data_IF_480444263606
#
_entry.id   IF_480444263606
#
_cell.length_a   1.000
_cell.length_b   1.000
_cell.length_c   1.000
_cell.angle_alpha   90.00
_cell.angle_beta   90.00
_cell.angle_gamma   90.00
#
_symmetry.space_group_name_H-M   'P 1'
#
loop_
_entity.id
_entity.type
_entity.pdbx_description
1 polymer ?
#
# COMPACT_ATOMS: atom_id res chain seq x y z
N UNK A 1 -18.41 2.67 7.38
CA UNK A 1 -19.18 2.69 6.18
C UNK A 1 -18.42 2.64 4.89
N UNK A 2 -17.80 2.08 4.37
CA UNK A 2 -17.46 1.80 2.94
C UNK A 2 -18.99 1.57 1.83
N UNK A 3 -18.87 3.05 1.23
CA UNK A 3 -20.29 3.35 0.44
C UNK A 3 -18.96 3.30 -1.23
N UNK A 4 -19.76 2.68 -1.96
CA UNK A 4 -19.19 2.58 -3.70
C UNK A 4 -18.66 3.83 -3.88
N UNK A 5 -17.16 3.79 -4.05
CA UNK A 5 -16.83 5.29 -4.51
C UNK A 5 -16.88 4.92 -6.51
N UNK A 6 -16.90 6.52 -6.82
CA UNK A 6 -16.59 6.49 -8.76
C UNK A 6 -14.95 6.12 -8.58
N UNK A 7 -13.98 5.95 -7.75
CA UNK A 7 -12.87 6.05 -7.72
C UNK A 7 -12.45 4.21 -7.74
N UNK A 8 -13.01 3.77 -7.22
CA UNK A 8 -13.41 2.20 -6.91
C UNK A 8 -14.17 1.14 -8.43
N UNK A 9 -15.20 1.94 -9.00
CA UNK A 9 -15.60 1.69 -10.24
C UNK A 9 -14.82 2.13 -11.47
N UNK A 10 -14.11 3.23 -11.18
CA UNK A 10 -13.36 3.49 -11.99
C UNK A 10 -11.71 2.52 -12.21
N UNK A 11 -11.30 2.16 -11.16
CA UNK A 11 -10.30 1.08 -10.92
C UNK A 11 -10.68 -0.38 -11.90
N UNK A 12 -11.95 -0.64 -11.39
CA UNK A 12 -12.65 -1.95 -12.00
C UNK A 12 -12.86 -1.82 -13.17
N UNK A 13 -13.25 -0.53 -13.83
CA UNK A 13 -13.60 -0.33 -15.36
C UNK A 13 -12.25 -0.34 -16.35
N UNK A 14 -10.88 -0.75 -15.66
CA UNK A 14 -9.29 -0.44 -16.54
C UNK A 14 -9.56 -1.24 -17.99
N UNK A 15 -10.65 -2.51 -18.19
CA UNK A 15 -10.66 -3.20 -19.10
C UNK A 15 -12.07 -2.18 -19.86
N UNK A 16 -12.57 -1.19 -19.81
CA UNK A 16 -13.26 -0.45 -20.35
C UNK A 16 -12.40 1.30 -20.47
N UNK A 17 -11.58 1.11 -20.72
CA UNK A 17 -10.57 2.68 -20.74
C UNK A 17 -10.86 3.34 -19.67
N UNK A 18 -11.16 2.91 -18.50
CA UNK A 18 -11.65 4.04 -17.12
C UNK A 18 -13.16 4.59 -18.11
N UNK A 19 -14.20 4.04 -18.39
CA UNK A 19 -15.03 4.50 -18.89
C UNK A 19 -16.18 3.90 -18.21
N UNK A 20 -16.50 4.98 -17.28
CA UNK A 20 -18.19 4.10 -15.87
C UNK A 20 -19.63 4.32 -16.99
N UNK A 21 -19.49 4.98 -17.97
CA UNK A 21 -20.90 5.13 -18.41
C UNK A 21 -21.58 4.11 -19.23
N UNK A 22 -20.10 3.58 -19.95
CA UNK A 22 -20.61 3.06 -21.05
C UNK A 22 -20.35 1.33 -20.50
N UNK A 23 -20.26 1.33 -19.47
CA UNK A 23 -19.68 -0.04 -18.57
C UNK A 23 -21.10 -1.04 -18.39
N UNK A 24 -20.80 -2.36 -19.78
CA UNK A 24 -21.64 -3.20 -19.35
C UNK A 24 -21.93 -4.27 -17.91
N UNK A 25 -20.70 -4.10 -17.96
CA UNK A 25 -19.96 -5.63 -16.80
C UNK A 25 -19.06 -4.74 -15.58
N UNK A 26 -19.72 -5.29 -14.66
CA UNK A 26 -18.73 -4.47 -13.41
C UNK A 26 -18.70 -5.44 -11.92
N UNK A 27 -17.66 -6.24 -11.62
CA UNK A 27 -17.34 -7.17 -10.37
C UNK A 27 -16.87 -6.25 -9.60
N UNK A 28 -17.56 -6.36 -8.33
CA UNK A 28 -17.24 -5.55 -7.27
C UNK A 28 -17.65 -6.25 -5.57
N UNK A 29 -16.90 -7.72 -5.85
CA UNK A 29 -16.95 -9.01 -4.85
C UNK A 29 -15.58 -8.25 -3.82
N UNK A 30 -15.95 -8.95 -2.81
CA UNK A 30 -15.30 -8.65 -1.34
C UNK A 30 -14.51 -7.16 -1.00
N UNK A 31 -15.32 -6.15 -1.47
CA UNK A 31 -14.67 -4.90 -1.50
C UNK A 31 -15.57 -4.33 -0.05
N UNK A 32 -16.01 -4.69 1.14
CA UNK A 32 -16.50 -4.66 2.40
C UNK A 32 -17.71 -3.44 2.39
N UNK A 33 -18.21 -3.63 1.11
CA UNK A 33 -19.52 -2.52 0.85
C UNK A 33 -20.61 -2.35 1.90
N UNK A 34 -21.06 -1.12 2.57
CA UNK A 34 -22.06 -1.02 3.30
C UNK A 34 -23.42 -0.76 2.88
N UNK A 35 -22.85 0.27 1.65
CA UNK A 35 -23.80 0.97 0.96
C UNK A 35 -23.97 1.24 -0.61
N UNK A 36 -24.95 1.00 -1.08
CA UNK A 36 -25.08 0.83 -2.72
C UNK A 36 -25.47 2.34 -3.18
N UNK A 37 -24.52 3.35 -3.12
CA UNK A 37 -24.87 4.42 -3.52
C UNK A 37 -24.01 4.82 -4.98
N UNK A 38 -25.26 6.18 -6.33
CA UNK A 38 -24.09 6.65 -6.59
C UNK A 38 -24.01 5.61 -8.47
N UNK A 39 -24.75 4.27 -8.30
CA UNK A 39 -24.27 3.37 -9.66
C UNK A 39 -25.53 3.73 -10.46
N UNK A 40 -26.80 4.42 -9.91
CA UNK A 40 -27.72 4.76 -10.78
C UNK A 40 -27.26 6.13 -11.75
N UNK A 41 -26.25 6.71 -11.26
CA UNK A 41 -25.49 8.45 -11.85
C UNK A 41 -24.65 7.43 -12.80
N UNK A 42 -23.64 6.48 -12.16
CA UNK A 42 -22.19 6.18 -12.99
C UNK A 42 -21.89 5.62 -14.10
N UNK A 43 -23.41 4.02 -13.47
CA UNK A 43 -23.33 2.84 -15.06
C UNK A 43 -24.74 2.82 -15.53
N UNK A 44 -25.14 3.55 -16.40
CA UNK A 44 -26.53 3.15 -16.74
C UNK A 44 -26.50 2.29 -17.77
N UNK A 45 -25.68 1.89 -18.21
CA UNK A 45 -26.08 0.23 -19.09
C UNK A 45 -25.41 -0.55 -18.87
N UNK A 46 -25.35 -0.35 -17.13
CA UNK A 46 -24.90 -1.67 -16.84
C UNK A 46 -25.92 -2.98 -16.92
N UNK A 47 -25.46 -4.21 -17.36
CA UNK A 47 -26.25 -5.40 -17.86
C UNK A 47 -25.80 -6.43 -16.61
N UNK A 48 -24.85 -6.33 -16.11
CA UNK A 48 -24.26 -7.54 -15.30
C UNK A 48 -23.35 -6.40 -14.04
N UNK A 49 -24.05 -7.08 -12.62
CA UNK A 49 -23.60 -6.50 -11.15
C UNK A 49 -23.52 -7.67 -10.43
N UNK A 50 -22.06 -7.65 -10.61
CA UNK A 50 -21.42 -8.87 -8.97
C UNK A 50 -21.20 -7.80 -7.98
N UNK A 51 -22.02 -8.44 -6.59
CA UNK A 51 -21.77 -8.18 -5.43
C UNK A 51 -21.34 -8.53 -4.24
N UNK A 52 -20.59 -9.87 -4.63
CA UNK A 52 -21.18 -11.36 -3.88
C UNK A 52 -20.03 -10.85 -2.31
N UNK A 53 -19.94 -11.30 -1.62
CA UNK A 53 -19.46 -11.13 -0.14
C UNK A 53 -18.76 -10.11 0.26
N UNK A 54 -20.06 -9.10 0.33
CA UNK A 54 -19.93 -7.83 0.87
C UNK A 54 -20.91 -8.04 2.18
N UNK A 55 -21.26 -6.22 3.12
CA UNK A 55 -22.07 -6.10 4.38
C UNK A 55 -22.76 -5.35 3.60
N UNK A 56 -23.47 -5.19 2.42
CA UNK A 56 -25.16 -4.79 2.10
C UNK A 56 -26.09 -5.21 3.07
N UNK A 57 -26.41 -4.13 3.60
CA UNK A 57 -27.53 -4.38 4.50
C UNK A 57 -28.94 -4.41 3.82
N UNK A 58 -29.30 -3.60 2.55
CA UNK A 58 -30.45 -3.17 1.82
C UNK A 58 -30.26 -3.08 0.27
N UNK A 59 -31.02 -3.27 -1.02
CA UNK A 59 -30.66 -3.15 -1.81
C UNK A 59 -31.51 -1.94 -2.44
N UNK A 60 -30.40 -0.88 -2.29
CA UNK A 60 -30.95 0.81 -2.55
C UNK A 60 -30.09 0.69 -4.35
N UNK A 61 -30.92 2.28 -5.09
CA UNK A 61 -30.15 2.68 -5.96
C UNK A 61 -30.06 1.78 -7.08
N UNK A 62 -30.28 0.25 -7.21
CA UNK A 62 -30.40 -0.56 -8.28
C UNK A 62 -31.44 -0.23 -9.09
N UNK A 63 -32.96 0.19 -8.49
CA UNK A 63 -34.03 0.49 -9.19
C UNK A 63 -33.97 1.31 -10.77
N UNK A 64 -33.22 2.31 -11.05
CA UNK A 64 -32.83 2.92 -11.77
C UNK A 64 -31.94 2.25 -12.92
N UNK A 65 -31.25 0.96 -12.60
CA UNK A 65 -30.52 0.16 -13.92
C UNK A 65 -31.45 -0.37 -14.68
N UNK A 66 -32.06 0.30 -16.12
CA UNK A 66 -32.99 0.06 -17.30
C UNK A 66 -32.27 -1.74 -17.37
N UNK A 67 -31.10 -1.48 -17.67
CA UNK A 67 -30.63 -2.80 -18.57
C UNK A 67 -29.96 -3.30 -18.12
N UNK A 68 -30.03 -3.78 -16.39
CA UNK A 68 -29.36 -4.59 -15.75
C UNK A 68 -30.19 -6.24 -15.77
N UNK A 69 -29.32 -7.08 -16.32
CA UNK A 69 -29.82 -8.50 -16.65
C UNK A 69 -29.64 -9.56 -15.59
N UNK A 70 -28.36 -9.23 -15.30
CA UNK A 70 -28.51 -10.25 -14.05
C UNK A 70 -27.64 -9.45 -12.68
N UNK A 71 -27.89 -9.64 -11.22
CA UNK A 71 -28.27 -8.79 -10.10
C UNK A 71 -27.28 -10.74 -8.86
N UNK A 72 -25.71 -10.25 -8.98
CA UNK A 72 -25.22 -11.44 -7.64
C UNK A 72 -25.37 -10.51 -6.60
N UNK A 73 -26.00 -10.78 -5.93
CA UNK A 73 -25.86 -10.06 -4.56
C UNK A 73 -25.47 -11.43 -3.50
N UNK A 74 -24.95 -12.30 -3.13
CA UNK A 74 -24.77 -13.62 -2.65
C UNK A 74 -23.65 -13.52 -1.60
N UNK A 75 -23.95 -13.72 -0.73
CA UNK A 75 -23.27 -13.84 0.82
C UNK A 75 -23.54 -12.11 1.33
N UNK A 76 -24.16 -11.45 1.22
CA UNK A 76 -24.63 -10.27 1.63
C UNK A 76 -25.45 -10.18 3.29
N UNK A 77 -25.64 -8.99 3.54
CA UNK A 77 -26.45 -8.52 4.92
C UNK A 77 -28.05 -8.33 4.45
N UNK A 78 -28.71 -8.60 3.91
CA UNK A 78 -30.26 -8.29 2.69
C UNK A 78 -30.97 -9.19 3.69
N UNK A 79 -31.80 -8.45 4.36
CA UNK A 79 -33.00 -8.91 5.13
C UNK A 79 -34.15 -8.57 4.25
N UNK A 80 -34.20 -7.95 3.30
CA UNK A 80 -35.36 -7.50 2.74
C UNK A 80 -35.20 -7.41 1.15
N UNK A 81 -36.22 -7.61 0.33
CA UNK A 81 -35.83 -7.60 -0.92
C UNK A 81 -37.14 -6.76 -1.33
N UNK A 82 -36.33 -5.50 -1.63
CA UNK A 82 -36.69 -4.24 -2.13
C UNK A 82 -36.15 -3.29 -3.67
N UNK A 83 -36.60 -2.11 -4.17
CA UNK A 83 -36.00 -1.29 -4.87
C UNK A 83 -35.70 -2.02 -6.07
N UNK A 84 -35.97 -3.23 -6.49
CA UNK A 84 -35.95 -4.05 -7.58
C UNK A 84 -37.15 -3.45 -8.71
N UNK A 85 -38.09 -2.97 -8.39
CA UNK A 85 -39.49 -2.89 -9.67
C UNK A 85 -38.92 -2.07 -11.50
N UNK A 86 -37.99 -1.07 -10.84
CA UNK A 86 -37.37 -0.11 -11.91
C UNK A 86 -36.20 -1.16 -12.90
N UNK A 87 -35.87 -2.56 -12.38
CA UNK A 87 -35.18 -3.13 -13.22
C UNK A 87 -35.66 -3.74 -14.31
N UNK A 88 -36.15 -3.62 -15.54
CA UNK A 88 -37.01 -3.56 -16.70
C UNK A 88 -36.84 -5.24 -17.01
N UNK A 89 -34.96 -5.39 -17.44
CA UNK A 89 -34.48 -5.92 -18.15
C UNK A 89 -34.23 -7.21 -17.47
N UNK A 90 -34.13 -7.53 -15.97
CA UNK A 90 -33.52 -8.54 -14.68
C UNK A 90 -34.08 -10.06 -15.13
N UNK A 91 -33.00 -10.75 -15.32
CA UNK A 91 -33.16 -12.11 -16.10
C UNK A 91 -32.77 -13.10 -14.97
N UNK A 92 -31.13 -12.72 -14.36
CA UNK A 92 -31.32 -13.55 -12.98
C UNK A 92 -31.21 -12.49 -12.07
N UNK A 93 -31.57 -13.20 -10.69
CA UNK A 93 -31.54 -12.35 -9.48
C UNK A 93 -30.44 -13.79 -8.36
N UNK A 94 -29.69 -13.57 -7.72
CA UNK A 94 -28.81 -14.39 -6.86
C UNK A 94 -28.80 -13.63 -5.83
N UNK A 95 -29.74 -14.44 -4.36
CA UNK A 95 -29.65 -13.86 -3.18
C UNK A 95 -28.88 -15.01 -2.18
N UNK A 96 -28.95 -15.73 -2.55
CA UNK A 96 -27.76 -17.38 -1.59
C UNK A 96 -27.01 -16.53 -0.63
N UNK A 97 -27.36 -17.36 0.15
CA UNK A 97 -26.79 -16.67 1.79
C UNK A 97 -27.09 -15.57 2.17
N UNK A 98 -28.12 -14.78 2.21
CA UNK A 98 -28.47 -13.80 2.74
C UNK A 98 -29.25 -13.99 4.03
N UNK A 99 -29.66 -13.07 4.66
CA UNK A 99 -30.55 -12.76 5.67
C UNK A 99 -31.97 -12.59 5.64
N UNK A 100 -32.11 -13.17 4.35
CA UNK A 100 -33.97 -12.82 3.82
C UNK A 100 -34.35 -13.62 5.13
N UNK A 101 -35.77 -13.15 5.85
CA UNK A 101 -36.80 -13.32 6.23
C UNK A 101 -38.03 -13.02 6.23
N UNK A 102 -38.19 -12.10 5.33
CA UNK A 102 -39.89 -11.15 4.79
C UNK A 102 -39.95 -12.02 3.35
N UNK A 103 -41.08 -12.67 3.64
CA UNK A 103 -40.80 -13.73 2.05
C UNK A 103 -42.21 -13.06 1.64
N UNK A 104 -42.85 -12.12 1.86
CA UNK A 104 -43.67 -11.19 1.44
C UNK A 104 -43.18 -10.25 0.51
N UNK A 105 -41.77 -9.64 0.97
CA UNK A 105 -41.01 -9.28 -0.05
C UNK A 105 -40.79 -9.10 -1.56
N UNK A 106 -40.92 -10.43 -1.53
CA UNK A 106 -40.93 -11.14 -2.91
C UNK A 106 -42.64 -10.58 -3.97
N UNK A 107 -43.15 -10.11 -3.41
CA UNK A 107 -44.23 -9.87 -4.08
C UNK A 107 -43.71 -8.14 -5.03
N UNK A 108 -42.69 -7.85 -4.57
CA UNK A 108 -41.99 -6.68 -5.24
C UNK A 108 -41.73 -7.16 -6.54
N UNK A 109 -40.90 -8.38 -6.91
CA UNK A 109 -40.24 -8.68 -7.66
C UNK A 109 -41.06 -9.30 -9.14
N UNK A 110 -43.04 -9.48 -8.70
CA UNK A 110 -44.06 -9.49 -9.33
C UNK A 110 -43.71 -8.43 -10.96
N UNK A 111 -43.01 -7.16 -10.61
CA UNK A 111 -43.02 -6.35 -11.58
C UNK A 111 -41.75 -6.18 -12.75
N UNK A 112 -41.00 -7.40 -12.39
CA UNK A 112 -40.13 -8.01 -13.21
C UNK A 112 -40.67 -9.02 -14.23
N UNK A 113 -40.86 -8.73 -15.06
CA UNK A 113 -41.63 -9.66 -16.29
C UNK A 113 -40.23 -10.59 -17.00
N UNK A 114 -38.78 -10.12 -16.91
CA UNK A 114 -38.44 -10.86 -17.60
C UNK A 114 -37.57 -11.64 -16.66
N UNK A 115 -37.94 -11.99 -15.67
CA UNK A 115 -36.93 -12.52 -14.42
C UNK A 115 -37.16 -14.14 -14.78
N UNK A 116 -36.60 -14.70 -15.10
CA UNK A 116 -36.40 -16.20 -14.88
C UNK A 116 -35.48 -17.21 -13.91
N UNK A 117 -34.40 -16.86 -13.18
CA UNK A 117 -33.72 -17.44 -12.22
C UNK A 117 -33.49 -16.62 -10.81
N UNK A 118 -33.93 -16.78 -9.86
CA UNK A 118 -34.31 -16.56 -8.26
C UNK A 118 -33.17 -17.67 -7.66
N UNK A 119 -32.28 -17.39 -6.81
CA UNK A 119 -31.89 -17.99 -5.72
C UNK A 119 -32.00 -17.48 -4.47
N UNK A 120 -32.96 -18.17 -3.87
CA UNK A 120 -32.79 -17.86 -2.08
C UNK A 120 -31.74 -19.15 -1.44
N UNK A 121 -30.97 -20.10 -1.60
CA UNK A 121 -30.61 -20.84 -0.65
C UNK A 121 -29.82 -20.20 -0.10
N UNK A 122 -29.87 -20.57 1.24
CA UNK A 122 -29.42 -20.51 3.07
C UNK A 122 -30.14 -19.01 2.89
N UNK A 123 -31.46 -18.59 2.52
CA UNK A 123 -31.74 -17.57 3.63
C UNK A 123 -32.87 -18.08 4.56
N UNK A 124 -33.07 -17.20 5.40
CA UNK A 124 -34.05 -17.91 6.73
C UNK A 124 -35.58 -18.13 6.43
N UNK A 125 -35.84 -17.51 5.22
CA UNK A 125 -36.97 -17.73 4.82
C UNK A 125 -37.14 -19.08 3.54
N UNK A 126 -36.22 -19.98 3.22
CA UNK A 126 -36.24 -21.12 2.89
C UNK A 126 -36.55 -22.34 4.12
N UNK A 127 -36.53 -22.25 5.43
CA UNK A 127 -37.05 -22.94 6.70
C UNK A 127 -38.49 -22.97 6.24
N UNK A 128 -39.51 -22.16 6.29
CA UNK A 128 -40.58 -21.62 6.12
C UNK A 128 -41.40 -22.89 5.19
N UNK A 129 -42.48 -23.39 6.22
CA UNK A 129 -43.40 -24.35 5.18
C UNK A 129 -44.07 -23.98 4.20
N UNK A 130 -44.21 -24.65 3.04
CA UNK A 130 -44.77 -24.04 2.18
C UNK A 130 -44.08 -23.13 1.03
N UNK A 131 -42.29 -22.56 1.50
CA UNK A 131 -41.53 -21.72 1.07
C UNK A 131 -41.57 -21.16 -0.74
N UNK A 132 -40.97 -22.66 -1.08
CA UNK A 132 -41.40 -23.01 -2.34
C UNK A 132 -42.60 -22.77 -3.21
N UNK A 133 -44.18 -23.81 -2.41
CA UNK A 133 -45.28 -23.28 -3.53
C UNK A 133 -45.68 -21.91 -3.40
N UNK A 134 -45.32 -21.24 -2.58
CA UNK A 134 -45.53 -19.85 -2.18
C UNK A 134 -44.58 -18.57 -3.20
N UNK A 135 -43.81 -19.08 -3.62
CA UNK A 135 -42.38 -18.11 -4.69
C UNK A 135 -43.47 -18.47 -5.66
N UNK A 136 -43.47 -19.65 -6.26
CA UNK A 136 -43.99 -20.46 -7.52
C UNK A 136 -45.53 -19.75 -7.76
N UNK A 137 -46.08 -19.63 -6.94
CA UNK A 137 -47.53 -18.89 -7.07
C UNK A 137 -47.43 -17.32 -6.85
N UNK A 138 -46.66 -17.23 -6.27
CA UNK A 138 -46.56 -15.31 -6.49
C UNK A 138 -45.90 -15.10 -7.48
N UNK A 139 -44.62 -15.80 -8.28
CA UNK A 139 -44.03 -15.33 -9.50
C UNK A 139 -44.38 -16.07 -10.52
N UNK A 140 -44.96 -15.89 -11.36
CA UNK A 140 -45.46 -16.94 -12.75
C UNK A 140 -44.87 -16.76 -13.40
N UNK A 141 -43.34 -15.68 -13.59
CA UNK A 141 -42.68 -15.55 -14.77
C UNK A 141 -41.45 -16.58 -14.38
N UNK A 142 -40.96 -16.66 -13.69
CA UNK A 142 -39.63 -17.81 -13.20
C UNK A 142 -39.63 -19.00 -13.85
N UNK A 143 -38.91 -19.58 -14.28
CA UNK A 143 -38.72 -20.79 -14.49
C UNK A 143 -37.77 -21.46 -13.73
N UNK A 144 -36.52 -20.92 -13.03
CA UNK A 144 -35.71 -21.86 -11.82
C UNK A 144 -36.11 -21.44 -10.74
N UNK A 145 -36.02 -21.76 -9.62
CA UNK A 145 -35.83 -21.63 -8.08
C UNK A 145 -34.86 -22.51 -7.55
N UNK A 146 -34.02 -21.50 -6.95
CA UNK A 146 -32.64 -22.80 -6.48
C UNK A 146 -32.12 -23.77 -6.91
N UNK A 147 -32.03 -23.52 -7.98
CA UNK A 147 -31.16 -24.20 -9.25
C UNK A 147 -31.98 -25.52 -10.10
N UNK A 148 -33.64 -25.48 -9.44
CA UNK A 148 -34.26 -26.37 -10.24
C UNK A 148 -35.74 -25.43 -10.83
N UNK A 149 -35.98 -26.62 -11.53
CA UNK A 149 -36.80 -26.26 -12.95
C UNK A 149 -38.35 -25.98 -12.12
N UNK A 150 -38.74 -25.37 -12.08
CA UNK A 150 -40.52 -25.35 -11.94
C UNK A 150 -41.05 -25.63 -13.16
N UNK A 151 -41.99 -26.62 -12.91
CA UNK A 151 -42.98 -27.78 -14.07
C UNK A 151 -44.26 -26.95 -13.62
N UNK A 152 -45.27 -27.00 -14.88
CA UNK A 152 -46.48 -26.37 -14.96
C UNK A 152 -47.16 -27.03 -14.09
N UNK A 153 -47.14 -28.65 -13.71
CA UNK A 153 -47.83 -29.25 -12.33
C UNK A 153 -47.14 -28.83 -11.20
N UNK A 154 -46.37 -28.72 -10.78
CA UNK A 154 -46.25 -28.06 -9.75
C UNK A 154 -46.82 -26.11 -9.47
N UNK A 155 -46.62 -25.57 -10.42
CA UNK A 155 -47.06 -24.56 -10.42
C UNK A 155 -49.10 -24.57 -10.25
N UNK A 156 -49.55 -25.51 -11.10
CA UNK A 156 -51.19 -25.60 -11.02
C UNK A 156 -51.01 -25.76 -9.04
N UNK A 157 -50.81 -26.89 -8.81
CA UNK A 157 -50.58 -27.38 -7.60
C UNK A 157 -49.89 -25.79 -5.97
N UNK A 158 -49.03 -25.61 -6.79
CA UNK A 158 -49.10 -24.21 -5.81
C UNK A 158 -49.92 -23.20 -5.91
N UNK A 159 -50.74 -22.68 -6.63
CA UNK A 159 -52.05 -22.12 -7.04
C UNK A 159 -52.97 -22.89 -6.16
N UNK A 160 -53.15 -23.72 -6.44
CA UNK A 160 -54.51 -24.27 -5.59
C UNK A 160 -54.02 -24.08 -3.46
N UNK A 161 -53.21 -24.36 -3.90
CA UNK A 161 -52.69 -24.32 -2.01
C UNK A 161 -52.37 -23.03 -1.41
N UNK A 162 -52.07 -22.08 -2.48
CA UNK A 162 -52.13 -20.45 -2.29
C UNK A 162 -52.42 -19.75 -0.83
N UNK A 163 -53.59 -19.94 -1.06
CA UNK A 163 -54.40 -19.03 0.21
C UNK A 163 -53.96 -19.44 1.58
N UNK A 164 -53.89 -20.97 1.81
CA UNK A 164 -53.63 -21.62 3.06
C UNK A 164 -52.01 -21.56 3.22
N UNK A 165 -50.96 -21.48 2.09
CA UNK A 165 -49.90 -21.68 2.39
C UNK A 165 -49.43 -20.31 2.85
N UNK A 166 -50.19 -19.06 2.21
CA UNK A 166 -49.72 -17.32 1.71
C UNK A 166 -50.04 -17.28 3.61
N UNK A 167 -51.18 -17.78 4.25
CA UNK A 167 -51.28 -17.53 5.83
C UNK A 167 -50.22 -18.10 6.62
N UNK A 168 -49.85 -19.49 6.53
CA UNK A 168 -49.00 -19.98 7.10
C UNK A 168 -47.50 -19.18 7.22
N UNK A 169 -47.23 -19.21 5.76
CA UNK A 169 -46.06 -18.13 5.80
C UNK A 169 -45.86 -16.38 6.29
N UNK A 170 -47.08 -15.82 6.22
CA UNK A 170 -47.45 -14.82 7.30
C UNK A 170 -47.31 -15.17 8.66
N UNK A 171 -48.07 -16.36 9.09
CA UNK A 171 -48.02 -16.22 10.60
C UNK A 171 -46.10 -16.42 11.02
N UNK A 172 -45.32 -17.31 10.56
CA UNK A 172 -44.23 -17.58 10.37
C UNK A 172 -43.35 -16.87 9.95
N UNK A 173 -43.62 -15.52 8.93
CA UNK A 173 -42.60 -14.65 8.60
C UNK A 173 -42.74 -13.09 10.39
N UNK A 174 -44.07 -13.40 10.69
CA UNK A 174 -44.42 -12.28 11.57
C UNK A 174 -43.41 -13.16 12.93
N UNK A 175 -43.30 -14.30 13.70
CA UNK A 175 -42.71 -15.10 14.18
C UNK A 175 -41.22 -14.60 13.77
N UNK A 176 -40.27 -14.54 12.94
CA UNK A 176 -39.25 -14.54 12.48
C UNK A 176 -39.25 -12.93 12.69
N UNK A 177 -40.11 -12.01 12.64
CA UNK A 177 -39.38 -10.48 12.40
C UNK A 177 -39.41 -10.48 14.33
N UNK A 178 -40.45 -10.72 14.84
CA UNK A 178 -40.29 -10.58 16.11
C UNK A 178 -38.99 -11.27 17.04
N UNK A 179 -38.77 -12.80 16.56
CA UNK A 179 -37.91 -12.95 17.10
C UNK A 179 -36.22 -12.07 16.29
N UNK A 180 -36.17 -11.71 15.74
CA UNK A 180 -35.30 -10.63 14.90
C UNK A 180 -35.19 -9.28 15.49
N UNK A 181 -36.19 -8.68 15.85
CA UNK A 181 -36.31 -7.49 16.58
C UNK A 181 -35.81 -7.82 17.72
N UNK A 182 -36.15 -9.08 18.67
CA UNK A 182 -35.39 -9.14 20.00
C UNK A 182 -33.97 -8.96 19.62
N UNK A 183 -33.20 -10.10 18.96
CA UNK A 183 -32.61 -10.60 18.69
C UNK A 183 -31.03 -8.70 18.42
N UNK A 184 -31.99 -8.30 17.64
CA UNK A 184 -31.36 -6.19 17.17
C UNK A 184 -31.39 -5.84 18.20
N UNK A 185 -32.42 -5.94 19.32
CA UNK A 185 -32.51 -4.81 20.50
C UNK A 185 -31.15 -5.48 21.14
N UNK A 186 -31.13 -6.67 21.52
CA UNK A 186 -30.01 -7.38 22.26
C UNK A 186 -28.78 -6.65 22.02
N UNK A 187 -28.25 -7.17 20.50
CA UNK A 187 -26.92 -6.45 20.07
C UNK A 187 -26.61 -4.83 20.00
N UNK A 188 -27.50 -4.28 20.05
CA UNK A 188 -27.59 -2.64 20.32
C UNK A 188 -27.38 -2.56 21.48
N UNK A 189 -27.65 -3.20 22.35
CA UNK A 189 -27.51 -2.86 23.95
C UNK A 189 -26.20 -3.38 23.87
N UNK A 190 -25.66 -4.58 23.54
CA UNK A 190 -24.50 -5.27 23.99
C UNK A 190 -22.77 -4.29 23.62
N UNK A 191 -23.92 -3.96 21.90
CA UNK A 191 -22.88 -2.45 21.57
C UNK A 191 -22.65 -1.45 22.31
N UNK A 192 -23.78 -0.57 22.98
CA UNK A 192 -23.85 0.16 23.86
C UNK A 192 -22.87 0.28 24.97
N UNK A 193 -23.11 -1.42 25.75
CA UNK A 193 -22.58 -1.36 26.63
C UNK A 193 -20.72 -1.66 26.44
N UNK A 194 -20.64 -2.81 25.79
CA UNK A 194 -18.85 -2.49 24.90
C UNK A 194 -18.40 -1.01 24.65
N UNK A 195 -19.62 -0.33 24.12
CA UNK A 195 -19.11 1.31 23.66
C UNK A 195 -18.74 2.34 24.97
N UNK A 196 -19.79 1.95 25.88
CA UNK A 196 -19.69 2.78 27.68
C UNK A 196 -18.32 2.09 28.29
N UNK A 197 -18.01 0.85 28.22
CA UNK A 197 -16.98 0.20 28.59
C UNK A 197 -15.67 0.80 28.07
N UNK A 198 -15.53 1.03 26.47
CA UNK A 198 -14.32 1.70 25.95
C UNK A 198 -14.34 3.11 26.35
N UNK A 199 -15.56 3.68 26.67
CA UNK A 199 -14.97 5.11 26.78
C UNK A 199 -14.99 5.19 28.54
N UNK A 200 -14.89 4.48 29.16
CA UNK A 200 -14.74 4.40 30.52
C UNK A 200 -13.16 4.05 30.71
N UNK A 201 -12.68 2.98 30.04
CA UNK A 201 -11.29 2.28 29.64
C UNK A 201 -10.67 3.91 29.82
N UNK A 202 -10.83 4.51 28.28
CA UNK A 202 -10.23 5.68 27.78
C UNK A 202 -9.98 6.50 28.81
N UNK A 203 -11.49 7.00 29.90
CA UNK A 203 -11.14 8.30 30.75
C UNK A 203 -10.44 7.82 31.94
N UNK A 204 -10.23 6.29 32.42
CA UNK A 204 -9.54 5.73 33.30
C UNK A 204 -7.93 5.93 33.13
N UNK A 205 -7.52 5.88 31.57
CA UNK A 205 -6.20 5.28 30.96
C UNK A 205 -6.28 7.22 30.49
N UNK A 206 -6.51 8.61 30.55
CA UNK A 206 -6.19 9.72 30.74
C UNK A 206 -6.50 10.44 31.93
N UNK A 207 -6.65 9.67 32.53
CA UNK A 207 -6.88 10.25 34.45
C UNK A 207 -5.76 9.96 35.22
N UNK A 208 -4.95 9.54 34.90
CA UNK A 208 -3.77 9.52 35.93
C UNK A 208 -2.46 10.71 35.77
N UNK A 209 -2.93 12.05 35.51
CA UNK A 209 -1.96 13.11 35.95
C UNK A 209 -2.20 13.81 37.18
N UNK A 210 -1.83 13.34 38.33
CA UNK A 210 -2.20 14.03 39.32
C UNK A 210 -0.95 15.04 39.47
N UNK A 211 -1.03 16.25 40.16
CA UNK A 211 0.05 16.50 40.11
C UNK A 211 0.66 16.99 41.82
N UNK A 212 1.76 16.56 42.12
CA UNK A 212 2.07 16.44 43.53
C UNK A 212 3.73 16.02 43.21
N UNK A 213 4.46 17.60 44.22
CA UNK A 213 5.64 17.77 44.53
C UNK A 213 7.17 17.42 44.16
N UNK A 214 8.15 17.98 44.49
CA UNK A 214 9.67 17.64 43.99
C UNK A 214 10.11 17.38 45.21
N UNK A 215 10.69 15.96 44.52
CA UNK A 215 11.83 15.65 45.39
C UNK A 215 13.22 14.59 44.58
N UNK A 216 14.11 14.74 44.85
CA UNK A 216 15.59 14.36 44.03
C UNK A 216 15.75 13.08 43.70
N UNK A 217 16.13 13.29 42.52
CA UNK A 217 16.47 11.89 41.85
C UNK A 217 17.46 10.44 42.52
N UNK A 218 17.46 9.70 41.78
CA UNK A 218 18.58 9.13 40.63
C UNK A 218 18.12 8.31 40.08
N UNK A 219 18.93 8.39 38.67
CA UNK A 219 18.69 7.70 37.00
C UNK A 219 18.88 6.23 36.99
N UNK A 220 17.40 6.06 36.83
CA UNK A 220 17.57 4.45 36.25
C UNK A 220 17.11 4.69 34.96
N UNK A 221 18.11 4.43 33.98
CA UNK A 221 17.58 4.36 32.05
C UNK A 221 17.08 2.70 31.97
N UNK A 222 15.71 2.67 32.06
CA UNK A 222 14.78 1.51 31.16
C UNK A 222 13.76 1.42 31.90
N UNK A 223 12.87 1.71 30.59
CA UNK A 223 11.23 1.75 31.19
C UNK A 223 10.33 2.56 30.24
N UNK A 224 10.95 2.45 28.36
CA UNK A 224 10.05 2.32 27.64
C UNK A 224 9.61 1.36 27.14
N UNK A 225 9.89 0.31 27.44
CA UNK A 225 9.47 -1.32 26.63
C UNK A 225 8.63 -2.04 27.62
N UNK A 226 9.23 -1.45 29.00
CA UNK A 226 7.63 -2.53 29.81
C UNK A 226 6.55 -1.86 29.29
N UNK A 227 6.14 -0.28 28.88
CA UNK A 227 4.63 -0.13 28.71
C UNK A 227 4.14 -0.78 27.42
N UNK A 228 5.00 -0.79 26.26
CA UNK A 228 4.87 -1.18 24.93
C UNK A 228 4.62 -2.97 25.11
N UNK A 229 5.01 -3.60 26.12
CA UNK A 229 5.29 -4.94 26.26
C UNK A 229 4.02 -5.03 26.57
N UNK A 230 3.53 -4.70 27.78
CA UNK A 230 2.21 -4.91 28.10
C UNK A 230 1.04 -4.81 27.96
N UNK A 231 0.99 -3.32 26.91
CA UNK A 231 0.38 -3.57 25.51
C UNK A 231 0.19 -4.16 24.52
N UNK A 232 1.22 -4.85 23.93
CA UNK A 232 0.88 -5.56 23.19
C UNK A 232 -0.09 -6.68 23.90
N UNK A 233 0.68 -7.31 25.10
CA UNK A 233 0.18 -8.77 26.11
C UNK A 233 -1.59 -8.15 25.94
N UNK A 234 -1.86 -7.81 26.18
CA UNK A 234 -3.33 -7.37 26.40
C UNK A 234 -4.01 -7.07 25.37
N UNK A 235 -3.76 -6.49 24.19
CA UNK A 235 -4.04 -6.61 23.03
C UNK A 235 -4.27 -8.11 22.55
N UNK A 236 -3.46 -8.73 22.65
CA UNK A 236 -3.11 -10.48 21.95
C UNK A 236 -4.27 -11.29 23.01
N UNK A 237 -4.36 -10.90 23.96
CA UNK A 237 -5.58 -11.85 24.56
C UNK A 237 -6.80 -11.71 24.55
N UNK A 238 -6.78 -10.09 24.30
CA UNK A 238 -8.77 -9.47 23.89
C UNK A 238 -8.53 -10.10 22.66
N UNK A 239 -8.16 -10.23 22.08
CA UNK A 239 -7.75 -10.76 20.74
C UNK A 239 -8.45 -12.35 20.68
N UNK A 240 -8.13 -13.07 21.37
CA UNK A 240 -8.30 -14.62 21.68
C UNK A 240 -9.42 -14.57 21.61
N UNK A 241 -9.86 -13.82 22.54
CA UNK A 241 -11.39 -13.83 23.50
C UNK A 241 -12.56 -13.49 22.36
N UNK A 242 -11.86 -12.52 21.43
CA UNK A 242 -12.92 -12.32 20.59
C UNK A 242 -13.46 -13.46 19.61
N UNK A 243 -12.35 -13.90 18.54
CA UNK A 243 -12.39 -15.03 18.00
C UNK A 243 -12.70 -16.48 18.68
N UNK A 244 -12.63 -16.53 19.86
CA UNK A 244 -13.23 -17.98 20.74
C UNK A 244 -14.02 -18.02 21.30
N UNK A 245 -14.86 -16.52 21.14
CA UNK A 245 -16.17 -16.14 21.64
C UNK A 245 -17.61 -16.57 20.33
N UNK A 246 -18.47 -17.81 20.79
CA UNK A 246 -19.19 -18.09 19.52
C UNK A 246 -20.19 -16.90 19.70
N UNK A 247 -20.04 -16.55 18.28
CA UNK A 247 -21.02 -15.25 17.93
C UNK A 247 -22.26 -16.04 17.39
N UNK A 248 -23.63 -15.75 17.27
CA UNK A 248 -24.62 -15.67 16.58
C UNK A 248 -24.80 -15.23 14.99
N UNK A 249 -24.96 -16.08 14.44
CA UNK A 249 -25.13 -16.11 13.05
C UNK A 249 -25.91 -15.02 12.35
N UNK A 250 -25.58 -13.39 12.96
CA UNK A 250 -26.70 -11.86 12.44
C UNK A 250 -25.49 -11.14 11.50
N UNK A 251 -26.62 -10.00 10.65
CA UNK A 251 -25.77 -9.29 10.17
C UNK A 251 -24.71 -8.79 11.04
N UNK A 252 -25.44 -8.25 12.57
CA UNK A 252 -24.72 -7.16 13.47
C UNK A 252 -23.63 -8.29 13.99
N UNK A 253 -23.27 -9.35 14.28
CA UNK A 253 -22.42 -10.06 14.42
C UNK A 253 -21.10 -10.18 12.97
N UNK A 254 -21.79 -10.38 11.96
CA UNK A 254 -20.43 -10.04 10.63
C UNK A 254 -20.18 -8.37 10.79
N UNK A 255 -21.19 -7.78 10.78
CA UNK A 255 -20.72 -5.89 11.15
C UNK A 255 -19.71 -6.10 11.53
N UNK A 256 -19.47 -6.29 13.36
CA UNK A 256 -18.90 -6.07 14.47
C UNK A 256 -17.79 -7.21 14.11
N UNK A 257 -17.69 -8.33 13.39
CA UNK A 257 -16.43 -8.50 13.41
C UNK A 257 -15.31 -7.75 12.26
N UNK A 258 -16.49 -7.39 11.44
CA UNK A 258 -15.75 -6.44 9.83
C UNK A 258 -15.13 -5.49 10.88
N UNK A 259 -15.90 -4.86 11.61
CA UNK A 259 -15.64 -3.48 12.24
C UNK A 259 -14.13 -3.76 12.99
N UNK A 260 -14.05 -4.65 13.98
CA UNK A 260 -12.70 -5.04 14.89
C UNK A 260 -11.70 -5.66 14.22
N UNK A 261 -11.68 -6.14 12.98
CA UNK A 261 -10.41 -6.55 11.83
C UNK A 261 -9.96 -5.09 10.98
N UNK A 262 -10.96 -3.98 11.06
CA UNK A 262 -10.17 -3.20 10.30
C UNK A 262 -9.83 -2.19 11.10
N UNK A 263 -10.16 -2.02 12.65
CA UNK A 263 -9.39 -1.50 13.71
C UNK A 263 -8.17 -1.85 14.07
N UNK A 264 -8.33 -3.23 13.69
CA UNK A 264 -6.80 -3.76 13.54
C UNK A 264 -5.55 -3.98 13.08
N UNK A 265 -6.22 -3.52 11.48
CA UNK A 265 -5.71 -3.01 10.17
C UNK A 265 -5.06 -1.47 10.48
N UNK A 266 -6.31 -1.03 10.82
CA UNK A 266 -5.91 0.74 11.02
C UNK A 266 -4.78 1.02 11.46
N UNK A 267 -4.79 0.33 12.94
CA UNK A 267 -3.53 0.38 14.06
C UNK A 267 -2.59 -0.24 13.74
N UNK A 268 -2.25 -1.50 12.52
CA UNK A 268 -0.89 -1.95 12.37
C UNK A 268 -0.81 -0.58 11.65
N UNK A 269 -1.37 -0.12 10.32
CA UNK A 269 -0.80 0.93 9.49
C UNK A 269 -0.36 2.18 10.35
N UNK A 270 -1.00 2.62 10.96
CA UNK A 270 -0.64 3.58 12.36
C UNK A 270 0.93 3.53 12.46
N UNK A 271 0.81 1.96 13.23
CA UNK A 271 2.24 1.38 13.83
C UNK A 271 3.25 1.50 12.78
N UNK A 272 3.04 1.20 11.45
CA UNK A 272 3.97 1.50 10.15
C UNK A 272 4.27 2.66 10.19
N UNK A 273 3.18 3.47 9.86
CA UNK A 273 3.88 5.12 10.16
C UNK A 273 4.13 5.72 10.85
N UNK A 274 4.11 5.47 12.15
CA UNK A 274 5.24 6.15 13.46
C UNK A 274 6.54 5.47 12.91
N UNK A 275 6.58 4.33 12.85
CA UNK A 275 7.72 3.51 13.01
C UNK A 275 9.03 4.34 11.69
N UNK A 276 7.73 4.81 10.45
CA UNK A 276 8.42 5.75 9.50
C UNK A 276 9.03 6.80 9.90
N UNK A 277 8.39 7.60 10.65
CA UNK A 277 8.59 8.98 11.24
C UNK A 277 9.11 8.96 12.44
N UNK A 278 9.31 7.79 12.97
CA UNK A 278 10.24 7.43 14.36
C UNK A 278 12.14 7.51 13.75
N UNK A 279 12.30 7.25 12.29
CA UNK A 279 13.65 7.75 11.79
C UNK A 279 14.76 8.05 12.76
N UNK A 280 15.17 8.21 13.73
CA UNK A 280 16.00 9.16 14.73
C UNK A 280 16.48 10.27 13.85
N UNK A 281 16.17 11.39 14.32
CA UNK A 281 17.17 12.64 13.88
C UNK A 281 18.49 12.51 14.52
N UNK A 282 19.61 12.13 13.63
CA UNK A 282 21.08 12.26 14.28
C UNK A 282 21.39 13.02 14.91
N UNK A 283 21.62 12.92 16.15
CA UNK A 283 22.37 13.94 17.06
C UNK A 283 23.94 14.39 16.56
N UNK A 284 24.25 15.04 15.51
CA UNK A 284 25.66 15.28 14.82
C UNK A 284 26.01 16.58 15.53
N UNK A 285 25.60 17.36 16.58
CA UNK A 285 26.07 18.15 17.48
C UNK A 285 25.67 17.85 19.18
N UNK A 286 26.27 17.90 19.95
CA UNK A 286 25.74 17.25 21.22
C UNK A 286 25.08 19.33 21.53
N UNK A 287 24.54 19.37 22.83
CA UNK A 287 24.15 20.49 23.15
C UNK A 287 24.84 21.09 23.54
N UNK A 288 26.18 20.73 24.15
CA UNK A 288 27.13 21.98 24.10
C UNK A 288 28.13 22.53 23.04
N UNK A 289 27.40 22.09 21.95
CA UNK A 289 28.14 22.62 20.69
C UNK A 289 29.15 21.76 20.15
N UNK A 290 29.52 20.47 20.82
CA UNK A 290 30.55 19.88 20.54
C UNK A 290 30.33 19.03 19.02
N UNK A 291 30.99 19.34 18.18
CA UNK A 291 30.88 18.37 17.25
C UNK A 291 31.64 17.04 16.92
N UNK A 292 30.58 15.87 16.49
CA UNK A 292 30.99 14.59 16.49
C UNK A 292 31.56 13.80 15.66
N UNK A 293 32.40 13.54 15.26
CA UNK A 293 32.52 12.37 14.42
C UNK A 293 32.10 11.29 14.50
N UNK A 294 30.92 11.04 12.85
CA UNK A 294 30.12 10.17 12.83
C UNK A 294 30.48 9.63 11.00
N UNK A 295 30.42 7.92 11.24
CA UNK A 295 30.49 7.12 9.90
C UNK A 295 28.91 6.17 9.73
N UNK A 296 28.16 6.76 10.22
CA UNK A 296 26.40 5.91 9.47
C UNK A 296 26.91 5.26 8.04
N UNK A 297 27.24 5.54 7.11
CA UNK A 297 27.48 4.95 5.83
C UNK A 297 28.55 3.89 6.39
N UNK A 298 29.14 3.51 7.51
CA UNK A 298 30.57 2.80 7.32
C UNK A 298 31.54 2.87 5.89
N UNK A 299 31.45 4.16 5.34
CA UNK A 299 32.38 3.90 3.83
C UNK A 299 34.05 3.93 5.01
N UNK A 300 34.87 3.34 3.80
CA UNK A 300 35.97 3.67 3.85
C UNK A 300 36.55 4.82 4.12
N UNK A 301 37.27 5.66 4.25
CA UNK A 301 38.36 6.90 4.47
C UNK A 301 39.50 6.94 4.48
N UNK A 302 40.27 8.22 4.38
CA UNK A 302 41.28 8.06 4.06
C UNK A 302 41.47 9.78 4.14
N UNK A 303 41.93 10.51 5.45
CA UNK A 303 42.18 12.24 5.17
C UNK A 303 43.77 11.93 5.48
N UNK A 304 44.63 13.01 4.60
CA UNK A 304 46.23 12.83 4.01
C UNK A 304 46.14 14.55 4.32
N UNK A 305 47.19 14.67 5.40
CA UNK A 305 47.30 16.06 5.25
C UNK A 305 48.90 16.37 4.73
N UNK A 306 48.43 17.59 3.74
CA UNK A 306 49.69 17.60 2.75
C UNK A 306 50.55 19.08 2.81
N UNK A 307 51.50 18.96 3.79
CA UNK A 307 51.90 20.01 4.41
C UNK A 307 52.68 21.01 3.55
N UNK A 308 53.42 20.50 1.94
CA UNK A 308 53.70 21.29 0.51
C UNK A 308 53.21 22.08 0.13
N UNK A 309 51.89 22.02 -0.04
CA UNK A 309 50.53 22.12 -0.81
C UNK A 309 49.54 22.89 0.12
N UNK A 310 49.85 22.87 1.77
CA UNK A 310 48.91 23.59 2.64
C UNK A 310 47.44 22.93 2.33
N UNK A 311 47.33 22.04 1.81
CA UNK A 311 45.90 21.27 1.95
C UNK A 311 45.81 19.96 2.29
N UNK A 312 44.26 19.99 3.00
CA UNK A 312 44.00 18.87 3.36
C UNK A 312 43.12 17.64 2.56
N UNK A 313 43.08 16.68 2.68
CA UNK A 313 42.91 15.92 1.30
C UNK A 313 41.77 14.91 1.86
N UNK A 314 40.75 14.75 1.97
CA UNK A 314 39.67 13.53 2.29
C UNK A 314 39.48 12.95 1.19
N UNK A 315 39.81 11.29 1.35
CA UNK A 315 38.98 10.73 0.48
C UNK A 315 38.50 9.45 1.14
N UNK A 316 36.74 9.69 0.26
CA UNK A 316 36.07 8.93 0.74
C UNK A 316 35.65 7.66 -0.67
N UNK A 317 35.70 6.53 -0.04
CA UNK A 317 35.28 5.24 -1.14
C UNK A 317 33.90 5.27 -0.89
N UNK A 318 33.04 6.05 -1.88
CA UNK A 318 31.27 5.87 -2.29
C UNK A 318 31.06 4.87 -3.56
N UNK A 319 30.22 4.60 -3.30
CA UNK A 319 29.50 3.50 -4.55
C UNK A 319 29.67 3.79 -5.91
N UNK A 320 30.20 2.99 -6.72
CA UNK A 320 30.47 3.65 -7.85
C UNK A 320 29.53 3.63 -8.51
N UNK A 321 28.47 3.01 -8.71
CA UNK A 321 27.09 3.58 -9.48
C UNK A 321 26.01 4.48 -8.83
N UNK A 322 26.62 5.35 -7.69
CA UNK A 322 25.91 6.15 -7.14
C UNK A 322 25.44 7.19 -7.80
N UNK A 323 24.38 8.15 -7.97
CA UNK A 323 23.89 8.97 -8.92
C UNK A 323 24.34 10.74 -7.60
N UNK A 324 25.27 11.44 -8.51
CA UNK A 324 25.79 13.09 -7.74
C UNK A 324 24.70 13.55 -7.38
N UNK A 325 23.12 12.97 -7.89
CA UNK A 325 22.08 14.09 -7.10
C UNK A 325 21.84 13.50 -5.56
N UNK A 326 22.85 12.04 -5.56
CA UNK A 326 22.53 11.78 -3.52
C UNK A 326 23.70 11.94 -3.19
N UNK A 327 24.39 12.47 -3.42
CA UNK A 327 25.63 13.27 -2.46
C UNK A 327 25.65 14.54 -2.16
N UNK A 328 25.71 15.23 -0.68
CA UNK A 328 25.48 16.55 -0.29
C UNK A 328 26.59 16.40 0.18
N UNK A 329 27.38 17.48 -0.05
CA UNK A 329 28.99 17.94 0.40
C UNK A 329 29.05 18.99 0.95
N UNK A 330 29.20 19.32 2.38
CA UNK A 330 29.43 20.63 3.42
C UNK A 330 30.48 20.53 3.90
N UNK A 331 31.26 22.23 3.36
CA UNK A 331 32.64 22.08 4.13
C UNK A 331 32.58 23.50 5.17
N UNK A 332 32.49 22.76 6.37
CA UNK A 332 33.08 23.78 7.39
C UNK A 332 34.44 24.25 7.85
N UNK A 333 34.69 25.38 8.84
CA UNK A 333 35.90 25.89 8.88
C UNK A 333 36.41 24.39 9.87
N UNK A 334 35.83 23.95 10.62
CA UNK A 334 35.90 23.68 11.74
C UNK A 334 35.54 21.44 11.55
N UNK A 335 34.68 21.76 10.80
CA UNK A 335 34.13 20.35 10.20
C UNK A 335 33.90 19.67 8.67
N UNK A 336 33.79 18.90 8.29
CA UNK A 336 33.33 18.30 6.79
C UNK A 336 32.16 17.61 7.07
N UNK A 337 31.02 17.59 6.47
CA UNK A 337 29.86 16.54 6.35
C UNK A 337 29.26 16.02 5.01
N UNK A 338 29.28 15.19 4.81
CA UNK A 338 29.01 14.41 3.91
C UNK A 338 27.52 13.35 3.55
N UNK A 339 26.29 14.27 3.51
CA UNK A 339 25.14 13.33 3.20
C UNK A 339 25.15 12.20 1.75
N UNK A 340 25.23 10.70 2.49
CA UNK A 340 24.89 9.74 1.28
C UNK A 340 24.09 9.06 1.62
N UNK A 341 22.91 8.93 0.48
CA UNK A 341 21.80 8.36 0.74
C UNK A 341 21.02 8.99 1.99
N UNK A 342 20.96 9.98 1.95
CA UNK A 342 20.48 10.66 3.29
C UNK A 342 21.01 10.04 4.96
N UNK A 343 22.23 9.40 4.68
CA UNK A 343 23.27 9.08 5.61
C UNK A 343 23.89 10.02 6.10
N UNK A 344 24.73 11.02 7.30
CA UNK A 344 25.87 12.02 7.28
C UNK A 344 26.96 10.79 7.64
N UNK A 345 27.53 11.37 6.78
CA UNK A 345 29.31 11.34 7.32
C UNK A 345 29.84 13.03 8.21
N UNK A 346 30.49 12.75 8.67
CA UNK A 346 30.79 14.46 9.82
C UNK A 346 32.23 13.21 10.29
N UNK A 347 33.10 14.20 9.51
CA UNK A 347 34.14 14.21 10.23
C UNK A 347 35.09 16.06 11.18
N UNK A 348 35.50 15.56 11.92
CA UNK A 348 36.02 16.93 12.59
C UNK A 348 37.45 17.37 12.14
N UNK A 349 37.85 17.78 11.67
CA UNK A 349 39.12 18.54 10.97
C UNK A 349 40.08 18.76 11.68
N UNK A 350 41.18 18.38 11.52
CA UNK A 350 42.42 18.61 12.73
C UNK A 350 42.65 19.78 12.45
N UNK A 351 42.56 20.87 11.50
CA UNK A 351 43.20 22.43 11.54
C UNK A 351 42.03 22.79 10.78
N UNK A 352 42.25 24.63 10.66
CA UNK A 352 41.06 25.36 10.29
C UNK A 352 41.18 25.07 8.89
N UNK A 353 40.09 25.03 8.10
CA UNK A 353 39.91 24.93 6.61
C UNK A 353 39.33 26.51 5.74
N UNK A 354 39.65 26.95 4.88
CA UNK A 354 39.26 28.02 3.98
C UNK A 354 37.88 27.06 2.93
N UNK A 355 36.73 27.20 3.37
CA UNK A 355 35.29 26.37 2.56
C UNK A 355 35.45 27.19 1.33
N UNK A 356 35.47 28.66 0.89
CA UNK A 356 35.34 29.17 -0.10
C UNK A 356 36.22 28.80 -1.10
N UNK A 357 37.76 27.88 -0.83
CA UNK A 357 38.49 27.26 -2.00
C UNK A 357 38.40 25.86 -1.47
N UNK A 358 37.41 25.39 -1.14
CA UNK A 358 37.54 23.94 -0.80
C UNK A 358 36.69 23.09 -2.29
N UNK A 359 37.29 22.07 -2.62
CA UNK A 359 36.81 21.46 -4.32
C UNK A 359 36.36 19.83 -3.78
N UNK A 360 34.98 19.73 -4.35
CA UNK A 360 34.97 18.05 -4.14
C UNK A 360 34.59 17.35 -5.55
N UNK A 361 35.54 16.47 -5.65
CA UNK A 361 35.55 16.01 -7.36
C UNK A 361 35.21 14.41 -7.06
N UNK A 362 34.06 14.19 -8.18
CA UNK A 362 34.12 11.93 -7.64
C UNK A 362 34.45 12.07 -9.03
N UNK A 363 35.25 10.43 -9.02
CA UNK A 363 35.38 9.63 -10.21
C UNK A 363 34.43 8.52 -10.13
N UNK A 364 33.93 8.58 -11.61
CA UNK A 364 32.99 7.72 -11.92
C UNK A 364 33.72 6.59 -12.03
N UNK A 365 34.53 6.26 -12.73
CA UNK A 365 35.23 4.83 -12.46
C UNK A 365 35.53 4.34 -11.63
N UNK A 366 36.08 4.65 -10.07
CA UNK A 366 36.43 4.32 -9.07
C UNK A 366 35.33 4.63 -7.97
N UNK A 367 34.72 5.28 -8.22
CA UNK A 367 33.60 5.49 -7.25
C UNK A 367 34.06 6.55 -6.13
N UNK A 368 35.05 7.23 -6.11
CA UNK A 368 35.84 8.07 -4.90
C UNK A 368 35.31 9.05 -4.97
N UNK A 369 35.05 9.79 -3.97
CA UNK A 369 35.09 11.13 -3.27
C UNK A 369 35.85 11.23 -3.06
N UNK A 370 37.10 12.65 -3.35
CA UNK A 370 37.74 13.19 -3.25
C UNK A 370 37.54 14.76 -2.68
N UNK A 371 37.79 15.12 -1.74
CA UNK A 371 37.60 16.66 -0.88
C UNK A 371 38.73 17.07 -0.82
N UNK A 372 39.08 18.20 -1.65
CA UNK A 372 40.19 18.96 -1.44
C UNK A 372 40.31 20.23 -0.54
N UNK A 373 40.71 20.54 0.59
CA UNK A 373 40.32 21.70 1.71
C UNK A 373 41.95 22.42 1.92
N UNK A 374 42.18 23.42 1.77
CA UNK A 374 43.40 24.18 2.04
C UNK A 374 43.26 24.75 3.48
N UNK A 375 44.11 24.96 4.01
CA UNK A 375 44.17 24.86 5.65
C UNK A 375 44.35 26.68 5.71
N UNK A 376 43.92 27.27 6.68
CA UNK A 376 43.32 28.43 6.52
C UNK A 376 44.46 29.29 7.26
N UNK A 377 45.92 28.71 7.64
CA UNK A 377 47.12 29.22 8.43
C UNK A 377 48.23 29.01 7.18
N UNK A 378 48.40 30.24 6.49
CA UNK A 378 49.38 30.16 5.75
C UNK A 378 51.22 29.78 6.89
N UNK A 379 51.55 29.16 6.05
CA UNK A 379 52.77 28.54 6.30
C UNK A 379 53.54 29.52 5.43
N UNK A 380 54.44 30.65 5.69
CA UNK A 380 55.14 31.25 4.73
C UNK A 380 56.12 30.15 4.71
N UNK A 381 56.08 29.88 3.30
CA UNK A 381 57.59 29.30 3.30
C UNK A 381 57.99 29.89 1.82
N UNK A 382 59.20 30.52 1.87
CA UNK A 382 59.94 31.62 1.32
C UNK A 382 60.04 31.12 -0.20
N UNK A 383 59.76 31.81 -1.19
CA UNK A 383 59.36 31.00 -2.49
C UNK A 383 60.72 32.19 -2.99
N UNK A 384 62.18 31.65 -3.18
CA UNK A 384 63.10 31.91 -4.09
C UNK A 384 62.72 32.56 -5.28
N UNK A 385 62.83 34.07 -5.61
CA UNK A 385 62.69 35.13 -6.69
C UNK A 385 63.50 34.88 -7.44
N UNK A 386 63.75 33.84 -8.59
CA UNK A 386 65.07 34.02 -9.74
C UNK A 386 64.84 35.34 -10.44
N UNK A 387 65.10 36.57 -10.18
CA UNK A 387 64.80 37.62 -11.27
C UNK A 387 65.62 37.44 -12.25
N UNK A 388 64.97 38.41 -13.33
CA UNK A 388 65.84 38.33 -14.44
C UNK A 388 66.18 39.91 -14.34
N UNK A 389 67.34 39.68 -15.44
CA UNK A 389 67.56 41.21 -15.91
C UNK A 389 68.24 41.67 -16.79
N UNK A 390 67.77 42.19 -17.75
CA UNK A 390 67.81 42.25 -19.41
C UNK A 390 68.61 43.51 -19.50
N UNK A 391 69.52 43.02 -20.49
CA UNK A 391 70.35 44.22 -21.55
C UNK A 391 70.28 43.76 -22.52
N UNK A 392 69.81 44.56 -23.53
CA UNK A 392 69.95 45.21 -24.57
C UNK A 392 70.98 44.82 -25.30
N UNK A 393 71.27 44.41 -26.76
CA UNK A 393 71.93 45.00 -28.14
C UNK A 393 71.88 43.75 -29.23
N UNK A 394 72.23 44.57 -30.39
CA UNK A 394 71.36 44.04 -31.83
C UNK A 394 72.78 43.62 -32.36
N UNK A 395 72.24 42.65 -33.16
CA UNK A 395 72.85 43.11 -34.90
C UNK A 395 73.78 41.06 -35.15
N UNK A 396 72.98 40.98 -36.30
CA UNK A 396 73.65 39.35 -37.24
C UNK A 396 74.74 39.17 -37.05
N UNK A 397 74.90 37.80 -37.36
CA UNK A 397 75.16 36.81 -38.47
C UNK A 397 75.07 35.26 -38.55
N UNK A 398 75.05 35.08 -39.34
CA UNK A 398 74.63 33.38 -39.79
C UNK A 398 74.87 32.29 -38.96
N UNK A 399 74.93 31.27 -38.30
CA UNK A 399 74.84 30.04 -39.20
C UNK A 399 74.38 28.71 -38.59
N UNK A 400 73.53 27.76 -39.00
CA UNK A 400 72.95 26.50 -39.08
C UNK A 400 73.18 26.34 -37.18
N UNK A 401 72.16 24.81 -37.00
CA UNK A 401 71.88 23.83 -37.30
C UNK A 401 70.92 23.21 -35.75
N UNK A 402 69.60 22.75 -36.28
CA UNK A 402 69.16 21.20 -35.13
C UNK A 402 68.75 21.19 -33.74
N UNK A 403 67.05 21.97 -33.62
CA UNK A 403 66.54 20.75 -33.63
C UNK A 403 65.22 21.10 -32.49
N UNK A 404 64.42 20.73 -33.34
CA UNK A 404 63.14 20.64 -32.25
C UNK A 404 62.12 21.46 -31.71
N UNK A 405 61.38 22.28 -32.28
CA UNK A 405 59.91 22.67 -31.96
C UNK A 405 59.15 22.01 -31.12
N UNK A 406 58.04 22.52 -30.98
CA UNK A 406 56.55 22.16 -29.92
C UNK A 406 56.00 23.01 -29.15
N UNK A 407 55.87 24.17 -29.15
CA UNK A 407 54.63 24.74 -29.69
C UNK A 407 53.00 24.24 -29.53
N UNK A 408 52.95 24.83 -28.26
CA UNK A 408 51.20 24.88 -27.70
C UNK A 408 50.77 25.70 -28.96
N UNK A 409 49.49 24.87 -29.81
CA UNK A 409 48.40 25.59 -30.56
C UNK A 409 46.88 25.06 -30.11
N UNK A 410 46.26 25.48 -30.04
CA UNK A 410 44.97 24.63 -29.92
C UNK A 410 44.29 24.33 -30.76
N UNK A 411 43.25 23.36 -30.99
CA UNK A 411 42.19 23.03 -31.46
C UNK A 411 40.83 22.69 -30.97
N UNK A 412 39.98 23.41 -32.07
CA UNK A 412 38.32 23.68 -31.32
C UNK A 412 37.30 22.36 -32.02
N UNK A 413 36.61 22.24 -31.12
CA UNK A 413 35.95 21.06 -31.55
C UNK A 413 35.20 21.31 -32.57
N UNK A 414 34.75 20.44 -33.86
CA UNK A 414 33.89 20.34 -34.83
C UNK A 414 33.35 19.13 -34.36
N UNK A 415 31.64 18.95 -34.24
CA UNK A 415 30.91 18.06 -33.60
C UNK A 415 30.23 17.29 -35.03
N UNK A 416 31.05 17.25 -35.89
CA UNK A 416 30.64 16.27 -37.16
C UNK A 416 31.05 15.16 -37.72
N UNK A 417 32.18 14.76 -36.63
CA UNK A 417 32.59 13.70 -37.48
C UNK A 417 32.31 12.06 -36.34
N UNK A 418 31.19 11.26 -36.32
CA UNK A 418 30.64 10.43 -35.98
C UNK A 418 31.47 9.31 -36.45
N UNK A 419 32.05 8.27 -35.97
CA UNK A 419 32.53 6.81 -35.91
C UNK A 419 32.49 6.18 -35.07
N UNK A 420 32.19 5.40 -34.75
CA UNK A 420 32.28 3.96 -33.79
C UNK A 420 33.46 3.12 -34.54
N UNK A 421 34.71 2.75 -33.77
CA UNK A 421 35.05 1.28 -34.12
C UNK A 421 34.57 0.40 -33.17
N UNK A 422 34.24 -1.13 -33.59
CA UNK A 422 33.54 -2.35 -33.27
C UNK A 422 34.67 -2.55 -32.21
N UNK A 423 34.16 -3.40 -31.22
CA UNK A 423 35.43 -3.90 -30.14
C UNK A 423 35.53 -5.43 -30.03
N UNK A 424 34.74 -6.04 -31.13
CA UNK A 424 34.34 -7.19 -31.81
C UNK A 424 36.39 -8.19 -32.03
N UNK A 425 37.08 -7.50 -32.14
CA UNK A 425 38.18 -7.99 -31.81
C UNK A 425 39.28 -8.26 -31.26
N UNK A 426 39.18 -7.52 -29.76
CA UNK A 426 40.61 -8.22 -28.64
C UNK A 426 40.50 -9.06 -27.86
N UNK A 427 39.50 -10.08 -28.25
CA UNK A 427 39.14 -11.30 -27.30
C UNK A 427 39.46 -12.68 -28.16
N UNK A 428 40.86 -12.93 -28.58
CA UNK A 428 41.17 -14.63 -28.77
C UNK A 428 42.74 -14.43 -28.23
N UNK A 429 43.31 -15.02 -27.11
CA UNK A 429 43.53 -16.65 -26.98
C UNK A 429 43.28 -16.98 -25.35
N UNK A 430 42.30 -17.91 -24.54
CA UNK A 430 42.80 -18.70 -23.86
C UNK A 430 43.80 -19.41 -23.19
N UNK A 431 44.04 -19.65 -22.18
CA UNK A 431 43.98 -20.51 -21.46
C UNK A 431 43.15 -20.93 -20.18
N UNK A 432 42.21 -21.73 -20.35
CA UNK A 432 41.45 -22.88 -19.27
C UNK A 432 42.05 -23.46 -18.49
N UNK A 433 41.77 -23.36 -16.70
CA UNK A 433 41.32 -24.35 -16.05
C UNK A 433 40.34 -23.72 -15.00
N UNK A 434 39.15 -24.10 -14.72
CA UNK A 434 38.76 -25.49 -14.84
C UNK A 434 37.90 -26.00 -13.88
N UNK A 435 36.77 -25.30 -13.35
CA UNK A 435 35.74 -25.57 -12.51
C UNK A 435 34.43 -25.32 -12.96
N UNK A 436 33.78 -25.60 -13.67
CA UNK A 436 32.28 -24.78 -14.31
C UNK A 436 30.99 -25.54 -13.51
N UNK A 437 30.20 -24.69 -13.01
CA UNK A 437 28.51 -25.08 -12.13
C UNK A 437 28.25 -26.28 -12.94
N UNK A 438 27.24 -27.32 -11.35
CA UNK A 438 26.50 -28.14 -11.73
C UNK A 438 25.09 -27.40 -12.74
N UNK A 439 24.85 -28.20 -13.26
CA UNK A 439 23.22 -28.44 -14.21
C UNK A 439 22.79 -29.70 -14.03
N UNK A 440 21.49 -29.30 -13.77
CA UNK A 440 20.58 -30.57 -13.61
C UNK A 440 20.22 -31.13 -15.45
N UNK A 441 19.60 -31.97 -15.20
CA UNK A 441 19.56 -32.96 -15.87
C UNK A 441 17.72 -33.26 -15.79
N UNK A 442 16.74 -33.08 -16.79
CA UNK A 442 15.05 -33.97 -16.23
C UNK A 442 15.40 -35.01 -16.99
N UNK A 443 14.85 -36.27 -16.51
CA UNK A 443 14.56 -37.87 -16.69
C UNK A 443 13.13 -38.10 -16.06
N UNK A 444 12.17 -38.91 -16.21
CA UNK A 444 11.90 -38.89 -17.69
C UNK A 444 10.80 -39.78 -16.75
N UNK A 445 9.69 -39.59 -17.58
CA UNK A 445 8.23 -40.63 -17.39
C UNK A 445 8.95 -42.31 -17.52
N UNK A 446 8.26 -43.17 -17.17
CA UNK A 446 8.20 -44.23 -17.38
C UNK A 446 6.80 -44.92 -16.69
N UNK A 447 5.96 -45.02 -17.59
CA UNK A 447 4.46 -46.20 -17.62
C UNK A 447 5.39 -47.82 -17.55
N UNK A 448 4.43 -48.31 -16.63
CA UNK A 448 4.55 -49.74 -16.64
C UNK A 448 2.91 -50.09 -16.25
N UNK A 449 2.67 -50.23 -17.28
CA UNK A 449 1.38 -51.73 -16.88
C UNK A 449 1.79 -53.06 -16.90
N UNK A 450 1.14 -53.69 -15.36
CA UNK A 450 0.52 -55.08 -15.81
C UNK A 450 -0.15 -55.30 -14.70
#
# INVERSE_FOLDING_TARGET
FLSVTEDLVRRRAEHNNCEIFSLEEISLHQQEIEKLEHLDKWCRDLKILYLQNNLIPKIENVGKLKKLEYLNVALNNIERIENLEGCEELKKLDLTANFIGELSSIESLKCNVHLKELFLVGNPCTEFEGYRQFVVATLHQLKYLDSKEIERSERIKALQSYPEVKWKIREQEQAYLLKRAREKEEAQRKMQERKAEKLKQMDTKLGFDSPDSPQEKPNHTEGDGEQERCRTVENDDEDRKFWEEPTPYTPESRLETHRYIEEKRRAKENIRESKKREKTSWTLITAEGKVLNVNVPKLHFSLKDDEESNQIILDLAVYRHLDTSLLDVDVQPTYIRVLVKGKPFQLVLPEEVKPDSSSAKRSQTTGHLVVTMPKAKEVILAKQKVSASVKHSDCNSQQKNTRRSGQIEKLEVDPSKYSFPDVTKIIQEKERTGQGPIKLQPQKATEAKK
#
